data_IF_248519548023
#
_entry.id   IF_248519548023
#
_cell.length_a   1.000
_cell.length_b   1.000
_cell.length_c   1.000
_cell.angle_alpha   90.00
_cell.angle_beta   90.00
_cell.angle_gamma   90.00
#
_symmetry.space_group_name_H-M   'P 1'
#
loop_
_entity.id
_entity.type
_entity.pdbx_description
1 polymer ?
#
# COMPACT_ATOMS: atom_id res chain seq x y z
N UNK A 1 26.00 10.52 7.12
CA UNK A 1 24.89 11.00 5.73
C UNK A 1 24.73 12.55 6.27
N UNK A 2 24.99 13.40 5.34
CA UNK A 2 24.85 14.73 4.96
C UNK A 2 23.57 14.75 4.53
N UNK A 3 22.69 16.29 4.74
CA UNK A 3 21.52 16.30 4.46
C UNK A 3 21.57 16.44 2.89
N UNK A 4 21.67 16.90 2.10
CA UNK A 4 22.14 16.76 0.88
C UNK A 4 22.12 15.42 0.04
N UNK A 5 22.87 14.44 0.83
CA UNK A 5 22.48 13.10 0.43
C UNK A 5 21.06 12.73 0.56
N UNK A 6 20.37 13.37 1.80
CA UNK A 6 19.21 12.85 2.32
C UNK A 6 17.82 12.84 0.90
N UNK A 7 18.35 14.26 0.57
CA UNK A 7 17.35 15.07 -0.30
C UNK A 7 17.41 14.31 -1.82
N UNK A 8 18.82 14.08 -2.15
CA UNK A 8 19.24 13.22 -3.14
C UNK A 8 18.16 12.18 -3.55
N UNK A 9 18.44 11.19 -2.18
CA UNK A 9 17.23 9.97 -2.16
C UNK A 9 16.26 10.01 -1.95
N UNK A 10 15.59 11.10 -1.69
CA UNK A 10 14.39 11.32 -1.57
C UNK A 10 13.76 11.77 -3.09
N UNK A 11 14.43 12.42 -3.71
CA UNK A 11 14.26 12.55 -5.19
C UNK A 11 14.49 11.57 -6.03
N UNK A 12 15.59 10.59 -5.63
CA UNK A 12 15.90 9.47 -6.64
C UNK A 12 14.74 8.36 -6.43
N UNK A 13 14.09 8.31 -5.00
CA UNK A 13 12.80 7.34 -4.74
C UNK A 13 11.71 8.30 -5.12
N UNK A 14 11.25 9.44 -5.46
CA UNK A 14 10.17 9.78 -5.82
C UNK A 14 10.24 9.14 -7.64
N UNK A 15 11.05 9.27 -7.84
CA UNK A 15 11.30 8.86 -9.68
C UNK A 15 11.05 7.69 -9.94
N UNK A 16 11.99 6.69 -8.70
CA UNK A 16 11.77 5.55 -8.43
C UNK A 16 10.62 5.21 -8.26
N UNK A 17 9.66 5.75 -7.53
CA UNK A 17 7.86 5.37 -7.32
C UNK A 17 7.21 5.47 -8.63
N UNK A 18 7.86 6.62 -9.15
CA UNK A 18 6.67 7.46 -10.43
C UNK A 18 6.99 6.49 -11.48
N UNK A 19 7.86 5.51 -11.72
CA UNK A 19 8.86 5.42 -13.22
C UNK A 19 7.61 4.02 -13.56
N UNK A 20 7.05 2.93 -12.34
CA UNK A 20 6.14 2.29 -13.42
C UNK A 20 4.49 3.10 -13.94
N UNK A 21 4.41 4.16 -13.30
CA UNK A 21 3.22 4.68 -13.85
C UNK A 21 3.92 5.51 -15.03
N UNK A 22 5.22 5.92 -14.89
CA UNK A 22 5.30 6.67 -16.79
C UNK A 22 5.46 5.81 -17.08
N UNK A 23 6.13 4.38 -17.30
CA UNK A 23 5.88 3.28 -18.05
C UNK A 23 4.96 3.16 -18.39
N UNK A 24 3.60 3.10 -17.90
CA UNK A 24 2.40 3.00 -18.18
C UNK A 24 1.94 4.13 -19.03
N UNK A 25 2.21 5.16 -18.54
CA UNK A 25 2.17 6.67 -19.85
C UNK A 25 2.50 6.40 -21.40
N UNK A 26 4.13 5.77 -21.23
CA UNK A 26 4.83 5.31 -22.36
C UNK A 26 4.03 4.69 -23.25
N UNK A 27 3.33 3.83 -22.98
CA UNK A 27 3.19 2.45 -23.23
C UNK A 27 1.34 2.24 -24.05
N UNK A 28 0.94 3.92 -23.08
CA UNK A 28 -0.16 4.21 -24.04
C UNK A 28 -0.08 5.03 -24.94
N UNK A 29 1.10 5.81 -24.21
CA UNK A 29 1.39 7.02 -26.01
C UNK A 29 1.82 6.56 -27.06
N UNK A 30 2.39 5.88 -27.36
CA UNK A 30 3.29 5.14 -28.27
C UNK A 30 2.50 3.72 -28.38
N UNK A 31 0.55 3.57 -28.51
CA UNK A 31 0.01 2.30 -28.51
C UNK A 31 0.12 0.84 -28.44
N UNK A 32 0.92 0.72 -27.81
CA UNK A 32 1.09 -0.50 -27.41
C UNK A 32 0.28 -1.42 -26.17
N UNK A 33 -0.53 -0.71 -25.30
CA UNK A 33 -1.63 -0.72 -24.78
C UNK A 33 -2.31 -1.50 -25.82
N UNK A 34 -2.55 -0.64 -27.05
CA UNK A 34 -3.62 -1.02 -27.99
C UNK A 34 -3.63 -2.35 -28.44
N UNK A 35 -1.98 -3.06 -28.18
CA UNK A 35 -1.81 -4.01 -28.99
C UNK A 35 -2.15 -5.44 -28.26
N UNK A 36 -2.71 -5.24 -26.99
CA UNK A 36 -2.71 -6.29 -25.64
C UNK A 36 -3.73 -6.79 -25.91
N UNK A 37 -4.12 -8.03 -25.77
CA UNK A 37 -5.28 -8.50 -26.03
C UNK A 37 -6.60 -8.05 -24.76
N UNK A 38 -6.63 -7.62 -23.99
CA UNK A 38 -7.36 -6.97 -22.93
C UNK A 38 -6.26 -6.03 -21.61
N UNK A 39 -6.25 -4.40 -22.80
CA UNK A 39 -5.37 -3.77 -21.86
C UNK A 39 -5.73 -3.08 -20.54
N UNK A 40 -7.27 -3.47 -20.04
CA UNK A 40 -8.01 -2.62 -19.37
C UNK A 40 -7.29 -3.56 -18.20
N UNK A 41 -7.68 -5.12 -18.53
CA UNK A 41 -7.19 -6.16 -17.46
C UNK A 41 -5.58 -5.78 -17.11
N UNK A 42 -4.75 -6.24 -18.20
CA UNK A 42 -3.40 -5.29 -17.79
C UNK A 42 -3.08 -4.05 -16.95
N UNK A 43 -3.67 -3.22 -17.09
CA UNK A 43 -3.62 -1.71 -16.50
C UNK A 43 -3.79 -2.37 -14.92
N UNK A 44 -5.09 -3.06 -14.82
CA UNK A 44 -5.54 -3.07 -13.11
C UNK A 44 -4.56 -3.98 -12.55
N UNK A 45 -3.71 -4.97 -13.17
CA UNK A 45 -2.88 -6.35 -12.69
C UNK A 45 -1.91 -5.29 -12.54
N UNK A 46 -1.30 -4.22 -13.49
CA UNK A 46 -0.31 -3.96 -13.14
C UNK A 46 -0.04 -3.01 -11.79
N UNK A 47 -1.13 -1.90 -11.80
CA UNK A 47 -1.02 -0.83 -10.63
C UNK A 47 -1.69 -1.75 -9.21
N UNK A 48 -2.50 -2.98 -9.42
CA UNK A 48 -1.98 -3.81 -8.45
C UNK A 48 -1.09 -4.41 -7.89
N UNK A 49 -0.09 -5.02 -8.55
CA UNK A 49 0.82 -5.66 -8.37
C UNK A 49 2.04 -4.68 -7.81
N UNK A 50 2.00 -3.28 -8.23
CA UNK A 50 2.80 -2.45 -8.38
C UNK A 50 2.68 -1.63 -6.34
N UNK A 51 1.19 -1.89 -6.27
CA UNK A 51 0.39 -1.55 -4.85
C UNK A 51 1.00 -2.63 -4.00
N UNK A 52 0.86 -3.89 -4.24
CA UNK A 52 1.41 -5.02 -3.21
C UNK A 52 2.89 -4.57 -3.27
N UNK A 53 3.77 -4.52 -4.23
CA UNK A 53 5.31 -4.34 -4.17
C UNK A 53 5.87 -3.07 -3.18
N UNK A 54 5.01 -2.19 -3.48
CA UNK A 54 5.30 -0.73 -2.60
C UNK A 54 4.69 -1.06 -1.04
N UNK A 55 3.75 -1.34 -1.01
CA UNK A 55 3.20 -1.90 0.51
C UNK A 55 4.08 -2.60 0.75
N UNK A 56 4.77 -4.04 0.78
CA UNK A 56 5.87 -4.69 1.24
C UNK A 56 6.68 -4.01 1.31
N UNK A 57 7.59 -3.49 0.47
CA UNK A 57 8.87 -2.64 0.87
C UNK A 57 8.55 -1.96 1.85
N UNK A 58 7.67 -0.98 2.23
CA UNK A 58 7.21 0.00 3.01
C UNK A 58 7.02 -1.52 4.26
N UNK A 59 6.64 -1.98 4.54
CA UNK A 59 6.72 -3.23 5.93
C UNK A 59 8.35 -3.25 6.03
N UNK A 60 8.86 -3.68 4.73
CA UNK A 60 10.57 -4.49 5.11
C UNK A 60 11.50 -2.96 5.46
N UNK A 61 11.00 -2.08 5.48
CA UNK A 61 12.15 -0.81 6.22
C UNK A 61 12.36 -1.37 8.02
N UNK A 62 11.26 -1.64 7.97
CA UNK A 62 11.51 -2.07 10.03
C UNK A 62 12.11 -3.28 10.30
N UNK A 63 11.85 -4.46 9.50
CA UNK A 63 13.17 -5.69 9.55
C UNK A 63 14.06 -5.26 9.61
N UNK A 64 14.35 -4.53 8.38
CA UNK A 64 15.59 -4.17 7.44
C UNK A 64 16.50 -3.49 8.46
N UNK A 65 16.15 -2.81 8.97
CA UNK A 65 16.65 -1.47 10.12
C UNK A 65 17.36 -1.99 11.58
N UNK A 66 16.78 -3.38 11.69
CA UNK A 66 17.10 -4.11 12.81
C UNK A 66 18.69 -5.33 12.34
N UNK A 67 18.93 -5.53 11.14
CA UNK A 67 19.86 -5.89 10.79
C UNK A 67 21.60 -5.15 10.88
N UNK A 68 21.51 -3.62 10.65
CA UNK A 68 22.43 -3.11 10.81
C UNK A 68 22.09 -1.90 11.33
N UNK A 69 23.01 -1.04 12.47
CA UNK A 69 22.65 0.28 12.86
C UNK A 69 22.41 1.36 11.88
N UNK A 70 23.87 1.31 10.49
CA UNK A 70 24.11 1.68 9.02
C UNK A 70 23.03 2.00 8.51
N UNK A 71 22.17 1.31 8.25
CA UNK A 71 20.89 0.65 7.65
C UNK A 71 19.97 1.64 8.18
N UNK A 72 19.46 2.13 9.59
CA UNK A 72 18.56 2.51 10.55
C UNK A 72 17.96 3.69 9.58
N UNK A 73 18.89 4.98 8.53
CA UNK A 73 18.59 5.55 8.13
C UNK A 73 17.08 5.58 7.20
N UNK A 74 16.84 4.07 6.69
CA UNK A 74 16.07 4.29 5.68
C UNK A 74 14.70 4.25 6.27
N UNK A 75 14.41 4.22 7.81
CA UNK A 75 13.33 5.21 8.47
C UNK A 75 12.75 6.33 7.88
N UNK A 76 13.76 7.14 7.42
CA UNK A 76 13.12 8.52 6.84
C UNK A 76 12.30 8.78 5.86
N UNK A 77 12.05 7.39 5.44
CA UNK A 77 11.48 7.38 4.20
C UNK A 77 10.34 6.53 4.12
N UNK A 78 10.18 5.74 5.33
CA UNK A 78 8.91 4.83 5.63
C UNK A 78 7.81 5.43 4.91
N UNK A 79 7.64 7.08 5.58
CA UNK A 79 6.14 7.68 5.15
C UNK A 79 6.49 7.54 3.70
N UNK A 80 6.83 8.22 2.80
CA UNK A 80 6.81 8.31 1.24
C UNK A 80 6.77 7.38 0.32
N UNK A 81 7.26 6.11 0.67
CA UNK A 81 6.88 5.23 -0.02
C UNK A 81 5.33 4.58 0.41
N UNK A 82 4.86 4.98 1.48
CA UNK A 82 3.99 4.00 2.09
C UNK A 82 2.80 4.69 1.63
N UNK A 83 2.98 6.33 1.06
CA UNK A 83 2.49 7.25 0.42
C UNK A 83 2.18 6.79 -0.92
N UNK A 84 3.24 6.36 -1.49
CA UNK A 84 3.01 5.74 -2.96
C UNK A 84 2.24 4.32 -3.13
N UNK A 85 2.30 3.63 -1.71
CA UNK A 85 1.20 2.22 -1.69
C UNK A 85 0.02 2.85 -1.79
N UNK A 86 0.02 3.74 -1.38
CA UNK A 86 -1.62 4.79 -1.03
C UNK A 86 -2.03 5.31 -3.07
N UNK A 87 -0.79 5.55 -3.45
CA UNK A 87 -1.59 6.59 -4.92
C UNK A 87 -1.39 5.39 -5.77
N UNK A 88 -1.25 4.14 -5.64
CA UNK A 88 -1.06 2.81 -6.93
C UNK A 88 -2.48 2.13 -6.17
N UNK A 89 -2.91 2.10 -5.38
CA UNK A 89 -3.74 1.36 -4.75
C UNK A 89 -5.35 2.38 -4.92
N UNK A 90 -4.99 3.84 -5.40
CA UNK A 90 -6.11 4.52 -5.45
C UNK A 90 -6.04 4.13 -7.14
N UNK A 91 -4.78 4.45 -7.91
CA UNK A 91 -4.98 4.35 -9.65
C UNK A 91 -5.45 3.11 -9.37
N UNK A 92 -5.06 1.63 -8.82
CA UNK A 92 -5.83 0.18 -8.91
C UNK A 92 -7.10 0.35 -9.09
N UNK A 93 -7.74 0.92 -7.52
CA UNK A 93 -9.20 1.06 -7.49
C UNK A 93 -9.67 2.28 -8.62
N UNK A 94 -9.40 3.22 -8.84
CA UNK A 94 -9.69 3.79 -10.25
C UNK A 94 -10.09 3.06 -11.39
N UNK A 95 -8.96 2.22 -12.11
CA UNK A 95 -8.68 0.94 -13.45
C UNK A 95 -10.13 0.86 -13.19
N UNK A 96 -10.22 0.20 -12.00
CA UNK A 96 -11.86 -0.45 -11.65
C UNK A 96 -13.10 0.60 -12.10
N UNK A 97 -13.45 1.40 -11.55
CA UNK A 97 -14.23 2.93 -11.34
C UNK A 97 -14.23 3.35 -12.97
N UNK A 98 -13.17 3.62 -13.36
CA UNK A 98 -12.89 4.47 -14.64
C UNK A 98 -13.25 3.31 -15.81
N UNK A 99 -12.74 2.35 -15.95
CA UNK A 99 -12.24 1.48 -17.75
C UNK A 99 -13.32 0.46 -17.20
N UNK A 100 -12.36 -0.63 -16.15
CA UNK A 100 -13.49 -1.38 -16.40
C UNK A 100 -15.29 -1.46 -15.96
N UNK A 101 -15.64 -0.38 -15.75
CA UNK A 101 -16.75 -0.24 -14.86
C UNK A 101 -18.09 0.09 -17.00
N UNK A 102 -17.19 0.57 -17.62
CA UNK A 102 -17.33 1.21 -19.00
C UNK A 102 -17.89 2.68 -19.08
N UNK A 103 -17.54 3.28 -18.28
CA UNK A 103 -17.11 5.06 -17.96
C UNK A 103 -15.92 5.03 -19.75
N UNK A 104 -16.92 5.76 -20.58
CA UNK A 104 -16.54 6.15 -21.60
C UNK A 104 -15.87 7.88 -21.36
N UNK A 105 -14.69 8.16 -21.01
CA UNK A 105 -14.23 8.86 -20.65
C UNK A 105 -13.71 9.80 -21.73
N UNK A 106 -13.64 9.50 -22.86
CA UNK A 106 -13.96 10.14 -24.18
C UNK A 106 -15.36 10.91 -24.55
N UNK A 107 -16.16 10.06 -24.65
CA UNK A 107 -17.32 10.02 -24.81
C UNK A 107 -17.63 11.18 -23.97
N UNK A 108 -17.09 11.62 -22.62
CA UNK A 108 -17.88 12.15 -21.69
C UNK A 108 -16.52 13.25 -21.98
N UNK A 109 -15.89 14.01 -22.21
CA UNK A 109 -15.11 14.70 -22.67
C UNK A 109 -15.31 15.37 -23.90
N UNK A 110 -15.93 14.53 -25.07
CA UNK A 110 -16.29 14.88 -26.18
C UNK A 110 -17.98 15.65 -26.17
N UNK A 111 -18.56 14.99 -25.08
CA UNK A 111 -19.98 15.68 -24.52
C UNK A 111 -19.82 17.20 -24.36
N UNK A 112 -18.79 17.55 -23.23
CA UNK A 112 -18.20 18.47 -22.59
C UNK A 112 -18.27 19.52 -23.68
N UNK A 113 -17.28 19.34 -24.46
CA UNK A 113 -16.74 20.02 -25.46
C UNK A 113 -18.05 20.64 -26.58
N UNK A 114 -18.88 19.47 -26.53
CA UNK A 114 -20.00 19.93 -27.14
C UNK A 114 -21.05 20.38 -27.02
N UNK A 115 -20.69 21.27 -25.44
CA UNK A 115 -21.85 21.79 -24.41
C UNK A 115 -22.98 21.05 -24.00
N UNK A 116 -22.78 19.39 -23.85
CA UNK A 116 -23.38 18.44 -23.47
C UNK A 116 -22.64 18.29 -21.98
N UNK A 117 -22.78 18.73 -20.98
CA UNK A 117 -22.26 18.43 -19.65
C UNK A 117 -22.79 17.32 -19.21
N UNK A 118 -23.83 17.41 -19.52
CA UNK A 118 -24.90 16.19 -18.62
C UNK A 118 -24.93 14.36 -19.06
N UNK A 119 -23.58 14.40 -20.11
CA UNK A 119 -23.34 13.18 -20.66
C UNK A 119 -22.81 12.75 -19.68
N UNK A 120 -21.81 13.08 -18.65
CA UNK A 120 -21.05 13.25 -17.77
C UNK A 120 -22.34 12.19 -16.48
N UNK A 121 -23.16 13.21 -16.34
CA UNK A 121 -23.97 12.38 -15.23
C UNK A 121 -24.69 11.32 -15.77
N UNK A 122 -25.11 11.30 -17.13
CA UNK A 122 -25.83 10.11 -17.94
C UNK A 122 -24.91 9.09 -17.11
N UNK A 123 -24.08 8.69 -18.09
CA UNK A 123 -22.79 8.05 -17.87
C UNK A 123 -23.14 7.32 -16.71
N UNK A 124 -22.44 8.06 -15.67
CA UNK A 124 -22.83 7.06 -14.03
C UNK A 124 -24.02 7.60 -13.85
N UNK A 125 -25.07 7.55 -13.71
CA UNK A 125 -26.27 7.42 -13.56
C UNK A 125 -26.47 5.44 -14.39
N UNK A 126 -26.24 5.51 -15.37
CA UNK A 126 -26.28 4.19 -15.98
C UNK A 126 -25.35 3.46 -14.84
N UNK A 127 -24.04 3.51 -14.99
CA UNK A 127 -23.28 2.58 -14.83
C UNK A 127 -23.20 2.42 -12.84
N UNK A 128 -23.44 3.57 -12.05
CA UNK A 128 -23.41 3.51 -10.59
C UNK A 128 -24.42 2.13 -10.34
N UNK A 129 -25.20 1.32 -10.71
CA UNK A 129 -25.77 0.22 -10.41
C UNK A 129 -25.08 -0.81 -10.28
N UNK A 130 -24.71 -0.92 -11.62
CA UNK A 130 -23.47 -2.27 -11.55
C UNK A 130 -22.61 -2.58 -10.65
N UNK A 131 -21.77 -0.99 -10.34
CA UNK A 131 -20.74 -1.42 -9.64
C UNK A 131 -21.41 -1.36 -8.17
N UNK A 132 -22.25 -1.27 -7.87
CA UNK A 132 -22.66 -1.48 -6.72
C UNK A 132 -23.14 -2.93 -6.09
N UNK A 133 -23.66 -3.46 -7.37
CA UNK A 133 -23.88 -4.40 -7.39
C UNK A 133 -23.00 -5.57 -7.57
N UNK A 134 -21.79 -5.38 -8.42
CA UNK A 134 -20.76 -6.17 -8.27
C UNK A 134 -19.48 -5.94 -7.16
N UNK A 135 -19.77 -4.73 -6.23
CA UNK A 135 -19.41 -4.64 -4.89
C UNK A 135 -20.37 -5.35 -3.76
N UNK A 136 -21.12 -5.40 -3.78
CA UNK A 136 -21.80 -6.48 -3.18
C UNK A 136 -22.26 -8.07 -3.21
N UNK A 137 -21.46 -8.06 -4.43
CA UNK A 137 -21.71 -10.04 -5.04
C UNK A 137 -20.25 -10.36 -4.82
N UNK A 138 -19.15 -9.69 -5.15
CA UNK A 138 -17.93 -9.83 -5.08
C UNK A 138 -16.89 -9.62 -3.66
N UNK A 139 -17.18 -10.69 -3.06
CA UNK A 139 -16.21 -10.61 -1.82
C UNK A 139 -14.57 -10.36 -2.28
N UNK A 140 -14.18 -10.22 -3.13
CA UNK A 140 -12.98 -9.36 -3.24
C UNK A 140 -12.39 -8.30 -3.22
N UNK A 141 -13.87 -7.60 -3.94
CA UNK A 141 -13.67 -6.13 -4.49
C UNK A 141 -13.77 -5.15 -3.13
N UNK A 142 -14.71 -6.24 -2.07
CA UNK A 142 -15.28 -6.44 -0.68
C UNK A 142 -13.60 -5.76 0.28
N UNK A 143 -12.90 -6.86 0.28
CA UNK A 143 -11.79 -6.71 1.21
C UNK A 143 -10.38 -6.12 0.25
N UNK A 144 -10.85 -5.51 -0.99
CA UNK A 144 -9.69 -4.47 -1.40
C UNK A 144 -10.53 -3.37 -1.06
N UNK A 145 -11.37 -3.26 -1.35
CA UNK A 145 -11.66 -1.99 -0.80
C UNK A 145 -11.19 -1.39 0.76
N UNK A 146 -11.58 -2.68 1.91
CA UNK A 146 -11.52 -2.36 2.90
C UNK A 146 -9.85 -2.06 3.24
N UNK A 147 -9.06 -2.52 2.39
CA UNK A 147 -7.70 -2.48 2.81
C UNK A 147 -7.58 -1.20 1.77
N UNK A 148 -8.02 -0.42 0.76
CA UNK A 148 -7.56 0.55 0.28
C UNK A 148 -8.58 1.98 1.28
N UNK A 149 -9.76 1.51 2.22
CA UNK A 149 -10.01 2.55 3.08
C UNK A 149 -9.09 3.02 3.97
N UNK A 150 -8.36 1.43 4.77
CA UNK A 150 -7.21 1.84 5.72
C UNK A 150 -6.15 2.33 5.09
N UNK A 151 -5.68 2.17 4.02
CA UNK A 151 -4.44 3.32 3.19
C UNK A 151 -5.10 4.32 3.73
N UNK A 152 -6.26 4.60 3.21
CA UNK A 152 -6.48 6.18 2.82
C UNK A 152 -6.55 6.50 4.28
N UNK A 153 -7.74 6.11 5.35
CA UNK A 153 -7.26 6.47 6.72
C UNK A 153 -5.30 6.55 7.32
N UNK A 154 -4.65 6.14 6.80
CA UNK A 154 -3.17 5.80 7.11
C UNK A 154 -2.44 6.83 6.16
N UNK A 155 -2.57 6.89 4.90
CA UNK A 155 -2.12 8.35 3.73
C UNK A 155 -2.99 9.80 4.85
N UNK A 156 -4.17 9.89 4.71
CA UNK A 156 -4.88 11.29 5.55
C UNK A 156 -4.03 11.27 7.00
N UNK A 157 -3.91 10.79 7.97
CA UNK A 157 -3.09 11.15 9.05
C UNK A 157 -1.64 11.24 8.95
N UNK A 158 -1.30 10.92 7.83
CA UNK A 158 0.02 11.31 7.28
C UNK A 158 0.86 12.48 7.68
N UNK A 159 0.53 13.66 7.27
CA UNK A 159 0.78 15.21 7.28
C UNK A 159 1.09 15.51 9.18
N UNK A 160 2.23 15.93 8.96
CA UNK A 160 2.91 16.42 10.36
C UNK A 160 1.96 16.88 11.45
N UNK A 161 0.69 17.72 11.14
CA UNK A 161 0.36 18.24 11.97
C UNK A 161 -1.03 17.37 12.87
N UNK A 162 -1.31 16.66 11.41
CA UNK A 162 -2.59 15.65 11.95
C UNK A 162 -1.74 14.90 13.32
N UNK A 163 -0.49 14.19 12.83
CA UNK A 163 0.13 13.71 13.53
C UNK A 163 0.76 13.84 15.27
N UNK A 164 0.81 15.17 15.27
CA UNK A 164 0.79 16.07 16.47
C UNK A 164 -0.21 16.11 17.00
N UNK A 165 -1.77 16.61 16.57
CA UNK A 165 -2.71 16.76 17.07
C UNK A 165 -3.21 15.46 18.11
N UNK A 166 -3.00 14.12 17.05
CA UNK A 166 -3.33 12.70 17.63
C UNK A 166 -2.69 12.45 18.87
N UNK A 167 -1.39 12.68 19.12
CA UNK A 167 -0.64 12.02 19.56
C UNK A 167 0.41 10.86 19.04
N UNK A 168 1.59 10.99 19.21
CA UNK A 168 2.54 9.61 18.29
C UNK A 168 1.90 7.95 19.19
N UNK A 169 1.00 7.82 20.43
CA UNK A 169 0.47 6.61 20.85
C UNK A 169 -0.68 6.47 20.01
N UNK A 170 -1.39 7.00 19.44
CA UNK A 170 -2.74 6.58 19.03
C UNK A 170 -2.45 6.65 17.65
N UNK A 171 -1.56 7.98 16.96
CA UNK A 171 -1.19 7.99 15.90
C UNK A 171 -0.33 6.35 14.99
N UNK A 172 0.59 5.73 16.32
CA UNK A 172 0.98 4.35 16.23
C UNK A 172 0.03 3.46 16.00
N UNK A 173 -0.33 3.49 16.43
CA UNK A 173 -2.04 2.51 17.18
C UNK A 173 -2.29 2.09 15.94
N UNK A 174 -3.19 3.36 15.34
CA UNK A 174 -3.54 3.24 13.85
C UNK A 174 -2.84 3.23 12.77
N UNK A 175 -1.67 3.21 12.96
CA UNK A 175 -0.53 3.12 11.66
C UNK A 175 -0.35 1.97 11.87
N UNK A 176 -0.66 0.83 13.14
CA UNK A 176 -0.54 -0.68 12.66
C UNK A 176 -1.55 -1.41 11.69
N UNK A 177 -2.34 -0.97 11.74
CA UNK A 177 -3.30 -1.63 10.45
C UNK A 177 -3.03 -1.91 9.27
N UNK A 178 -1.72 -1.06 8.97
CA UNK A 178 -0.93 -1.79 7.44
C UNK A 178 -0.55 -2.62 7.68
N UNK A 179 -0.84 -3.30 8.60
CA UNK A 179 -0.67 -5.38 9.14
C UNK A 179 -2.19 -6.18 8.50
N UNK A 180 -3.33 -4.97 8.83
CA UNK A 180 -4.50 -6.00 8.40
C UNK A 180 -4.63 -5.22 6.44
N UNK A 181 -3.88 -4.22 6.22
CA UNK A 181 -4.25 -3.99 4.74
C UNK A 181 -3.63 -4.76 4.12
N UNK A 182 -1.67 -4.96 4.30
CA UNK A 182 -1.55 -5.89 3.50
C UNK A 182 -1.75 -7.58 3.53
N UNK A 183 -2.54 -7.73 4.46
CA UNK A 183 -3.13 -9.25 4.92
C UNK A 183 -3.95 -9.15 3.68
N UNK A 184 -5.30 -8.46 3.88
CA UNK A 184 -6.32 -7.93 3.18
C UNK A 184 -5.94 -7.97 1.70
N UNK A 185 -4.46 -6.75 1.01
CA UNK A 185 -4.65 -6.86 -0.15
C UNK A 185 -4.14 -8.49 -0.58
N UNK A 186 -3.36 -9.30 0.30
CA UNK A 186 -2.80 -10.54 -0.42
C UNK A 186 -3.91 -11.27 -0.50
N UNK A 187 -4.93 -11.41 0.41
CA UNK A 187 -6.29 -12.13 0.38
C UNK A 187 -7.34 -11.77 -1.00
N UNK A 188 -7.35 -10.67 -0.91
CA UNK A 188 -7.98 -10.29 -1.45
C UNK A 188 -6.82 -10.59 -3.60
N UNK A 189 -5.71 -10.92 -3.44
CA UNK A 189 -5.05 -11.32 -5.00
C UNK A 189 -5.59 -12.55 -5.06
N UNK A 190 -5.44 -13.18 -4.20
CA UNK A 190 -5.85 -14.75 -3.86
C UNK A 190 -7.02 -14.86 -4.13
N UNK A 191 -8.35 -14.15 -4.13
CA UNK A 191 -9.40 -14.26 -4.24
C UNK A 191 -9.99 -14.10 -5.93
N UNK A 192 -9.21 -13.14 -6.60
CA UNK A 192 -8.74 -12.50 -7.66
C UNK A 192 -8.45 -13.37 -8.69
N UNK A 193 -7.71 -14.47 -8.43
CA UNK A 193 -6.81 -15.36 -9.10
C UNK A 193 -7.54 -16.73 -9.35
N UNK A 194 -7.60 -17.53 -10.51
CA UNK A 194 -8.14 -18.71 -10.85
C UNK A 194 -7.89 -19.69 -10.16
N UNK A 195 -8.64 -20.65 -9.83
CA UNK A 195 -7.99 -21.90 -9.06
C UNK A 195 -6.62 -22.54 -9.45
N UNK A 196 -5.77 -23.12 -8.68
CA UNK A 196 -4.54 -23.73 -9.51
C UNK A 196 -3.24 -22.01 -10.26
N UNK A 197 -3.54 -20.98 -10.24
CA UNK A 197 -2.44 -20.30 -10.25
C UNK A 197 -2.58 -19.33 -9.13
N UNK A 198 -0.84 -19.86 -9.11
CA UNK A 198 0.53 -19.75 -8.27
C UNK A 198 0.68 -17.75 -8.29
N UNK A 199 0.25 -17.28 -9.24
CA UNK A 199 0.99 -15.86 -8.93
C UNK A 199 1.18 -15.13 -7.73
N UNK A 200 -0.11 -15.19 -6.50
CA UNK A 200 -0.19 -14.51 -5.26
C UNK A 200 1.30 -15.43 -4.53
N UNK A 201 1.77 -16.57 -4.64
CA UNK A 201 2.60 -16.94 -3.23
C UNK A 201 3.52 -16.57 -3.16
N UNK A 202 4.27 -15.82 -4.60
CA UNK A 202 5.29 -14.49 -3.79
C UNK A 202 5.21 -13.38 -3.11
N UNK A 203 4.25 -12.74 -3.25
CA UNK A 203 3.69 -11.65 -2.38
C UNK A 203 3.41 -12.33 -1.06
N UNK A 204 2.71 -13.27 -0.98
CA UNK A 204 2.44 -14.15 0.59
C UNK A 204 3.43 -14.69 1.21
N UNK A 205 4.42 -15.17 0.79
CA UNK A 205 5.83 -15.63 1.05
C UNK A 205 6.92 -14.26 1.58
N UNK A 206 6.75 -13.36 0.97
CA UNK A 206 7.21 -12.43 1.77
C UNK A 206 6.66 -11.51 2.93
N UNK A 207 5.51 -11.28 2.58
CA UNK A 207 4.88 -11.06 3.92
C UNK A 207 4.94 -11.57 5.14
N UNK A 208 4.52 -13.24 4.72
CA UNK A 208 4.98 -14.15 5.74
C UNK A 208 6.33 -13.86 6.50
N UNK A 209 7.57 -13.84 5.78
CA UNK A 209 8.77 -13.41 6.42
C UNK A 209 8.41 -12.09 6.68
N UNK A 210 8.16 -11.61 6.56
CA UNK A 210 8.35 -9.83 7.27
C UNK A 210 7.36 -10.05 8.49
N UNK A 211 6.17 -10.32 8.42
CA UNK A 211 5.43 -10.64 9.79
C UNK A 211 6.32 -11.39 10.99
N UNK A 212 6.72 -12.61 10.39
CA UNK A 212 7.47 -13.61 11.24
C UNK A 212 8.69 -13.06 11.71
N UNK A 213 9.46 -12.06 10.98
CA UNK A 213 10.47 -11.81 11.37
C UNK A 213 10.54 -10.33 12.56
N UNK A 214 9.33 -9.98 12.35
CA UNK A 214 8.75 -9.35 13.73
C UNK A 214 8.58 -9.62 14.71
N UNK A 215 7.07 -10.68 14.68
CA UNK A 215 7.17 -11.47 15.71
C UNK A 215 8.42 -12.07 16.59
N UNK A 216 9.02 -12.76 15.75
CA UNK A 216 10.43 -13.66 16.18
C UNK A 216 11.36 -12.27 17.10
N UNK A 217 11.67 -10.75 16.76
CA UNK A 217 11.93 -10.05 16.93
C UNK A 217 11.42 -9.68 18.40
N UNK A 218 10.51 -9.62 18.51
CA UNK A 218 9.81 -9.13 19.49
C UNK A 218 9.63 -9.60 21.02
N UNK A 219 9.57 -11.18 20.12
CA UNK A 219 9.36 -11.61 21.39
C UNK A 219 10.71 -12.01 22.29
N UNK A 220 11.70 -12.25 21.40
CA UNK A 220 13.43 -12.36 21.90
C UNK A 220 13.70 -10.96 22.76
N UNK A 221 13.55 -9.48 22.32
CA UNK A 221 13.36 -8.50 23.44
C UNK A 221 12.32 -8.79 24.75
N UNK A 222 12.05 -9.37 24.84
CA UNK A 222 10.86 -9.56 25.65
C UNK A 222 11.51 -10.55 26.90
N UNK A 223 11.98 -11.35 26.72
CA UNK A 223 13.26 -12.60 26.92
C UNK A 223 14.53 -12.05 27.78
N UNK A 224 14.82 -11.46 26.71
CA UNK A 224 16.13 -10.83 26.50
C UNK A 224 16.25 -9.24 28.08
N UNK A 225 15.01 -8.98 28.06
CA UNK A 225 14.68 -7.95 29.42
C UNK A 225 14.63 -8.37 30.61
N UNK A 226 13.99 -9.60 31.03
CA UNK A 226 14.28 -10.56 32.05
C UNK A 226 15.53 -11.00 32.32
N UNK A 227 16.15 -9.94 33.54
CA UNK A 227 16.99 -10.64 34.24
C UNK A 227 16.40 -9.69 35.17
N UNK A 228 16.26 -10.01 36.38
CA UNK A 228 16.00 -9.59 37.88
C UNK A 228 17.05 -9.38 38.43
N UNK A 229 17.55 -8.22 39.07
CA UNK A 229 18.96 -8.68 39.69
C UNK A 229 18.65 -8.94 41.01
N UNK A 230 19.37 -10.08 40.51
CA UNK A 230 19.67 -10.90 42.51
C UNK A 230 19.94 -9.84 43.40
N UNK A 231 19.11 -9.15 44.23
CA UNK A 231 19.51 -8.80 45.41
C UNK A 231 20.12 -9.59 45.97
N UNK A 232 21.07 -9.96 46.39
CA UNK A 232 22.03 -10.66 47.09
C UNK A 232 22.07 -9.81 48.66
N UNK A 233 20.96 -9.99 49.36
CA UNK A 233 21.35 -9.74 50.34
C UNK A 233 22.15 -10.07 51.66
N UNK A 234 23.11 -9.21 51.63
CA UNK A 234 24.22 -9.42 52.51
C UNK A 234 23.54 -9.00 54.14
N UNK A 235 23.65 -10.67 54.45
CA UNK A 235 23.47 -10.72 55.94
C UNK A 235 24.40 -9.81 56.62
N UNK A 236 24.16 -8.96 57.49
CA UNK A 236 24.65 -8.01 58.37
C UNK A 236 24.87 -9.14 59.70
N UNK A 237 26.35 -9.78 59.77
CA UNK A 237 26.66 -10.66 61.31
C UNK A 237 27.61 -9.40 61.80
N UNK A 238 27.06 -8.92 63.07
CA UNK A 238 27.73 -8.05 63.79
C UNK A 238 26.96 -8.65 65.50
N UNK A 239 27.54 -9.68 65.83
CA UNK A 239 28.39 -9.41 67.36
C UNK A 239 27.31 -9.16 68.45
#
# INVERSE_FOLDING_TARGET
MSKRSIIALKVLLHLLCLAPFAYLLHLYRNGALALNPDPVNYITHFTGNWTLYILLATLAITPLRRLSPRISFLVRFRRLIGLYAFFYATLHLATYVFLFSGYDIVTALGGVRAGHPGEIVTQWKVIWPAIVDDLLKRRFIQVGLLAWVILFLLAATSPAFIMRAMGGKNWQRLHRLIYVAAIAGVIHFWWLVKTGVRTPWKDTAVLAVLLLARIVYTAWKRTHKRTPAVRIGVASVSK
#
